data_IF_584020646056
#
_entry.id   IF_584020646056
#
_cell.length_a   1.000
_cell.length_b   1.000
_cell.length_c   1.000
_cell.angle_alpha   90.00
_cell.angle_beta   90.00
_cell.angle_gamma   90.00
#
_symmetry.space_group_name_H-M   'P 1'
#
loop_
_entity.id
_entity.type
_entity.pdbx_description
1 polymer ?
#
# COMPACT_ATOMS: atom_id res chain seq x y z
N UNK A 1 1.45 21.17 -0.77
CA UNK A 1 1.75 20.38 -0.23
C UNK A 1 1.36 21.09 0.99
N UNK A 2 -0.35 20.34 1.36
CA UNK A 2 -1.01 20.70 2.53
C UNK A 2 -0.11 19.44 3.58
N UNK A 3 -0.14 20.26 4.45
CA UNK A 3 0.61 19.25 5.70
C UNK A 3 -0.51 18.36 6.39
N UNK A 4 -0.04 16.83 7.05
CA UNK A 4 -1.34 16.27 8.01
C UNK A 4 -1.33 17.27 9.22
N UNK A 5 -3.03 17.52 8.92
CA UNK A 5 -2.68 18.13 10.37
C UNK A 5 -3.12 17.38 11.47
N UNK A 6 -2.21 16.97 11.78
CA UNK A 6 -2.05 16.55 13.59
C UNK A 6 -3.13 16.88 14.31
N UNK A 7 -4.15 16.68 13.87
CA UNK A 7 -5.35 17.07 15.19
C UNK A 7 -4.85 16.62 16.80
N UNK A 8 -5.41 17.06 17.50
CA UNK A 8 -5.16 16.76 19.27
C UNK A 8 -5.96 14.93 19.03
N UNK A 9 -6.99 14.92 18.39
CA UNK A 9 -7.28 13.53 18.59
C UNK A 9 -6.51 12.76 17.98
N UNK A 10 -5.87 12.45 16.70
CA UNK A 10 -4.90 11.35 16.40
C UNK A 10 -3.64 11.64 16.99
N UNK A 11 -3.37 12.75 17.93
CA UNK A 11 -2.64 12.85 19.40
C UNK A 11 -2.90 11.68 20.68
N UNK A 12 -4.20 11.68 20.49
CA UNK A 12 -4.52 11.31 21.76
C UNK A 12 -5.23 9.73 21.53
N UNK A 13 -4.99 9.38 20.23
CA UNK A 13 -5.52 7.78 20.15
C UNK A 13 -3.49 7.04 19.74
N UNK A 14 -2.71 8.04 19.31
CA UNK A 14 -1.81 7.54 18.98
C UNK A 14 -0.93 7.04 20.48
N UNK A 15 -1.21 8.45 22.08
CA UNK A 15 -0.61 7.87 23.23
C UNK A 15 -1.47 7.06 23.23
N UNK A 16 -2.53 6.56 23.40
CA UNK A 16 -3.64 5.61 23.67
C UNK A 16 -3.16 3.95 23.15
N UNK A 17 -2.46 3.68 22.07
CA UNK A 17 -1.91 2.79 21.34
C UNK A 17 -0.33 2.85 21.69
N UNK A 18 0.24 3.64 21.84
CA UNK A 18 2.18 3.46 22.51
C UNK A 18 1.64 3.26 24.60
N UNK A 19 0.51 3.37 24.94
CA UNK A 19 0.51 3.01 26.31
C UNK A 19 -0.10 1.29 26.03
N UNK A 20 -0.81 0.84 25.37
CA UNK A 20 -1.89 -0.64 25.00
C UNK A 20 -0.26 -1.15 24.31
N UNK A 21 0.37 -0.72 23.50
CA UNK A 21 1.67 -1.58 22.50
C UNK A 21 3.24 -1.36 22.71
N UNK A 22 3.20 -0.68 23.64
CA UNK A 22 4.96 -0.34 23.93
C UNK A 22 5.86 -0.38 23.51
N UNK A 23 5.83 -1.34 22.63
CA UNK A 23 7.27 -2.43 22.20
C UNK A 23 6.77 -2.01 20.56
N UNK A 24 5.39 -1.58 20.45
CA UNK A 24 5.50 -0.98 19.20
C UNK A 24 5.60 0.66 18.77
N UNK A 25 5.93 1.04 19.77
CA UNK A 25 6.12 2.81 19.56
C UNK A 25 7.24 3.08 18.81
N UNK A 26 8.11 2.43 18.25
CA UNK A 26 9.18 3.15 17.67
C UNK A 26 8.72 2.71 15.97
N UNK A 27 7.50 1.82 15.76
CA UNK A 27 7.12 1.18 14.35
C UNK A 27 6.29 2.03 14.14
N UNK A 28 5.62 2.53 15.37
CA UNK A 28 4.25 3.60 15.05
C UNK A 28 4.48 5.17 14.49
N UNK A 29 6.16 5.84 15.42
CA UNK A 29 6.61 6.66 14.79
C UNK A 29 6.92 6.39 12.91
N UNK A 30 7.61 5.89 13.03
CA UNK A 30 8.23 5.07 11.80
C UNK A 30 7.16 5.47 10.77
N UNK A 31 6.21 4.30 10.74
CA UNK A 31 5.15 4.02 10.02
C UNK A 31 4.13 5.69 9.45
N UNK A 32 4.23 6.26 10.65
CA UNK A 32 3.63 8.33 10.07
C UNK A 32 5.21 9.42 10.08
N UNK A 33 6.24 8.87 9.72
CA UNK A 33 7.29 9.48 9.51
C UNK A 33 7.11 10.47 7.97
N UNK A 34 7.63 11.41 8.02
CA UNK A 34 7.66 12.29 6.61
C UNK A 34 7.96 11.76 5.32
N UNK A 35 8.97 10.74 5.53
CA UNK A 35 9.14 9.73 4.32
C UNK A 35 8.55 8.95 4.15
N UNK A 36 7.23 8.38 5.20
CA UNK A 36 6.33 7.89 4.56
C UNK A 36 5.44 8.07 4.26
N UNK A 37 5.21 9.46 4.80
CA UNK A 37 3.78 10.49 4.19
C UNK A 37 4.03 10.58 2.44
N UNK A 38 5.90 11.01 2.37
CA UNK A 38 5.79 11.61 0.95
C UNK A 38 5.74 10.15 0.01
N UNK A 39 6.03 8.85 0.62
CA UNK A 39 6.39 7.77 -0.21
C UNK A 39 4.73 7.84 -0.54
N UNK A 40 3.66 7.44 0.32
CA UNK A 40 2.10 7.21 0.10
C UNK A 40 1.63 8.38 -0.97
N UNK A 41 1.95 9.47 -0.42
CA UNK A 41 1.20 10.45 -1.48
C UNK A 41 1.52 10.20 -2.85
N UNK A 42 3.11 10.45 -2.91
CA UNK A 42 3.32 10.24 -4.44
C UNK A 42 2.50 8.48 -5.04
N UNK A 43 2.87 7.63 -4.54
CA UNK A 43 1.56 6.56 -4.72
C UNK A 43 0.46 6.99 -5.03
N UNK A 44 -0.16 7.81 -4.69
CA UNK A 44 -1.53 8.20 -4.76
C UNK A 44 -1.98 9.23 -5.48
N UNK A 45 -0.87 9.76 -5.45
CA UNK A 45 -0.62 10.76 -7.02
C UNK A 45 -0.53 10.62 -8.13
N UNK A 46 0.47 9.79 -8.51
CA UNK A 46 0.78 9.07 -9.59
C UNK A 46 -0.65 7.78 -9.97
N UNK A 47 -0.89 7.22 -8.98
CA UNK A 47 -2.76 6.45 -9.20
C UNK A 47 -4.00 7.02 -9.66
N UNK A 48 -3.64 8.59 -9.54
CA UNK A 48 -5.05 9.03 -9.58
C UNK A 48 -4.61 9.49 -11.27
N UNK A 49 -3.50 9.72 -11.88
CA UNK A 49 -2.83 10.03 -13.01
C UNK A 49 -2.47 9.15 -14.20
N UNK A 50 -2.73 7.79 -13.32
CA UNK A 50 -2.86 6.33 -14.45
C UNK A 50 -4.53 6.12 -14.51
N UNK A 51 -5.34 6.39 -13.66
CA UNK A 51 -6.28 6.16 -13.73
C UNK A 51 -7.18 7.17 -14.63
N UNK A 52 -6.54 9.04 -14.32
CA UNK A 52 -7.67 9.34 -14.90
C UNK A 52 -8.44 9.22 -16.14
N UNK A 53 -7.63 8.12 -17.33
CA UNK A 53 -9.04 7.65 -18.37
C UNK A 53 -9.61 6.77 -18.25
N UNK A 54 -10.06 6.47 -17.22
CA UNK A 54 -10.72 5.64 -16.46
C UNK A 54 -12.07 6.16 -16.22
N UNK A 55 -13.41 5.40 -16.40
CA UNK A 55 -14.77 6.06 -15.90
C UNK A 55 -14.68 5.99 -14.67
N UNK A 56 -14.72 8.05 -14.44
CA UNK A 56 -14.96 8.01 -12.61
C UNK A 56 -16.11 8.53 -12.03
N UNK A 57 -17.16 7.57 -12.70
CA UNK A 57 -18.34 7.00 -11.67
C UNK A 57 -18.38 5.59 -11.34
N UNK A 58 -17.78 5.02 -11.17
CA UNK A 58 -17.96 3.27 -10.56
C UNK A 58 -17.22 3.50 -8.98
N UNK A 59 -17.91 3.03 -8.35
CA UNK A 59 -17.17 2.35 -7.30
C UNK A 59 -16.50 1.44 -7.53
N UNK A 60 -15.44 1.83 -6.68
CA UNK A 60 -14.26 1.05 -6.73
C UNK A 60 -13.95 0.40 -5.47
N UNK A 61 -13.32 -1.40 -5.59
CA UNK A 61 -12.88 -1.85 -4.35
C UNK A 61 -11.59 -1.89 -4.71
N UNK A 62 -10.96 -1.52 -3.65
CA UNK A 62 -8.97 -1.91 -3.12
C UNK A 62 -8.81 -3.11 -2.41
N UNK A 63 -7.83 -3.63 -3.03
CA UNK A 63 -6.73 -4.31 -1.81
C UNK A 63 -5.47 -3.32 -1.40
N UNK A 64 -5.51 -3.65 -0.28
CA UNK A 64 -4.06 -3.49 0.12
C UNK A 64 -3.37 -4.70 1.26
N UNK A 65 -1.77 -4.37 0.18
CA UNK A 65 -1.11 -5.68 0.91
C UNK A 65 0.07 -4.97 1.68
N UNK A 66 0.13 -5.71 2.93
CA UNK A 66 0.95 -5.24 3.69
C UNK A 66 0.54 -3.80 4.46
N UNK A 67 -0.92 -3.60 4.45
CA UNK A 67 -1.41 -2.68 4.80
C UNK A 67 -0.61 -1.75 6.32
N UNK A 68 0.08 -2.50 7.27
CA UNK A 68 0.50 -1.99 8.59
C UNK A 68 -0.24 -1.55 9.12
N UNK A 69 -0.05 -0.08 9.98
CA UNK A 69 -0.55 0.53 10.78
C UNK A 69 -2.06 1.23 9.97
N UNK A 70 -2.16 0.98 8.62
CA UNK A 70 -3.05 1.73 8.26
C UNK A 70 -3.15 3.11 7.35
N UNK A 71 -2.02 3.41 7.62
CA UNK A 71 -1.51 4.90 6.85
C UNK A 71 -1.76 5.02 5.30
N UNK A 72 -1.52 4.09 4.47
CA UNK A 72 -2.01 4.15 3.00
C UNK A 72 -3.32 4.40 2.94
N UNK A 73 -4.29 3.05 3.72
CA UNK A 73 -6.18 3.74 3.27
C UNK A 73 -6.42 4.92 3.98
N UNK A 74 -5.65 5.51 5.05
CA UNK A 74 -6.05 7.13 5.48
C UNK A 74 -5.69 7.80 4.36
N UNK A 75 -4.86 8.07 3.75
CA UNK A 75 -4.16 8.97 2.35
C UNK A 75 -5.23 8.42 1.30
N UNK A 76 -5.32 7.37 0.88
CA UNK A 76 -6.25 7.07 -0.17
C UNK A 76 -7.84 7.87 -0.10
N UNK A 77 -7.93 7.62 1.05
CA UNK A 77 -9.78 8.25 1.67
C UNK A 77 -9.50 9.58 1.43
N UNK A 78 -8.48 10.43 1.66
CA UNK A 78 -7.95 12.00 1.78
C UNK A 78 -7.97 12.31 -0.26
N UNK A 79 -6.81 11.73 -1.07
CA UNK A 79 -5.95 12.24 -1.96
C UNK A 79 -6.79 11.57 -3.38
N UNK A 80 -7.35 10.59 -3.03
CA UNK A 80 -8.10 9.87 -3.84
C UNK A 80 -8.79 10.27 -4.58
N UNK A 81 -8.91 10.99 -6.18
CA UNK A 81 -9.81 11.85 -6.62
C UNK A 81 -11.20 10.73 -6.66
N UNK A 82 -11.05 9.63 -6.92
CA UNK A 82 -12.37 8.42 -7.01
C UNK A 82 -13.51 8.70 -5.54
N UNK A 83 -14.01 9.25 -6.04
CA UNK A 83 -15.93 9.89 -4.74
C UNK A 83 -16.18 8.64 -4.44
N UNK A 84 -16.04 7.50 -5.10
CA UNK A 84 -16.77 6.06 -4.66
C UNK A 84 -16.30 4.70 -4.83
N UNK A 85 -15.38 5.23 -3.68
CA UNK A 85 -14.66 4.05 -2.68
C UNK A 85 -16.01 3.31 -2.50
N UNK A 86 -16.20 1.91 -2.64
CA UNK A 86 -16.93 1.13 -1.93
C UNK A 86 -16.03 0.35 -0.82
N UNK A 87 -15.22 -0.22 -0.82
CA UNK A 87 -14.39 -0.71 0.39
C UNK A 87 -12.71 -0.30 0.24
N UNK A 88 -12.17 -0.90 1.33
CA UNK A 88 -10.49 -0.64 1.25
C UNK A 88 -10.24 -1.93 1.95
N UNK A 89 -9.49 -3.00 1.94
CA UNK A 89 -9.48 -3.92 2.59
C UNK A 89 -8.09 -4.41 2.52
N UNK A 90 -7.60 -4.25 4.10
CA UNK A 90 -6.22 -4.21 4.11
C UNK A 90 -5.66 -5.87 4.63
N UNK A 91 -5.07 -6.31 4.53
CA UNK A 91 -4.45 -7.34 4.53
C UNK A 91 -2.52 -7.02 5.25
N UNK A 92 -2.34 -7.99 6.58
CA UNK A 92 -1.20 -7.58 6.71
C UNK A 92 -1.55 -9.39 7.40
N UNK A 93 -0.16 -9.62 7.89
CA UNK A 93 0.81 -10.69 8.71
C UNK A 93 0.15 -10.72 10.00
N UNK A 94 0.72 -9.65 10.58
CA UNK A 94 0.34 -8.65 11.88
C UNK A 94 -0.70 -8.63 12.30
N UNK A 95 -1.52 -9.39 13.32
CA UNK A 95 -2.31 -9.26 14.07
C UNK A 95 -2.81 -7.91 14.93
N UNK A 96 -1.25 -7.71 15.46
CA UNK A 96 -0.88 -6.42 16.52
C UNK A 96 -1.13 -5.64 15.57
N UNK A 97 -0.84 -5.38 14.47
CA UNK A 97 -0.56 -3.95 13.28
C UNK A 97 -2.54 -3.77 13.11
N UNK A 98 -3.38 -4.76 12.42
CA UNK A 98 -4.35 -4.98 12.34
C UNK A 98 -5.31 -4.14 13.86
N UNK A 99 -5.03 -4.51 14.74
CA UNK A 99 -5.85 -3.56 16.38
C UNK A 99 -4.97 -2.37 16.43
N UNK A 100 -3.47 -1.82 16.21
CA UNK A 100 -3.01 -0.60 16.16
C UNK A 100 -3.77 -0.19 14.87
N UNK A 101 -3.91 0.11 14.08
CA UNK A 101 -4.89 0.52 12.30
C UNK A 101 -6.25 0.83 13.05
N UNK A 102 -6.42 -0.22 13.76
CA UNK A 102 -8.64 0.01 14.11
C UNK A 102 -8.13 1.67 14.93
N UNK A 103 -7.74 1.05 15.98
CA UNK A 103 -7.56 2.42 17.17
C UNK A 103 -6.50 4.04 16.76
N UNK A 104 -5.40 3.70 15.99
CA UNK A 104 -5.25 4.30 15.41
C UNK A 104 -6.15 5.34 14.34
N UNK A 105 -6.85 4.71 13.62
CA UNK A 105 -7.99 5.15 12.66
C UNK A 105 -8.86 5.55 13.26
N UNK A 106 -9.83 5.07 14.35
CA UNK A 106 -10.71 5.30 15.15
C UNK A 106 -12.06 4.15 13.70
N UNK A 107 -11.41 2.87 13.80
CA UNK A 107 -12.39 1.83 13.05
C UNK A 107 -12.88 2.97 11.48
N UNK A 108 -12.32 3.39 10.48
CA UNK A 108 -12.47 4.21 9.76
C UNK A 108 -13.53 3.60 8.35
N UNK A 109 -14.54 3.87 8.23
CA UNK A 109 -16.01 3.52 7.58
C UNK A 109 -15.19 3.01 6.47
N UNK A 110 -15.70 2.16 5.89
CA UNK A 110 -15.46 1.44 4.54
C UNK A 110 -13.57 0.95 4.60
N UNK A 111 -13.41 0.69 5.40
CA UNK A 111 -11.76 -0.16 5.53
C UNK A 111 -11.58 -0.92 6.37
N UNK A 112 -11.64 -2.10 5.90
CA UNK A 112 -11.23 -3.30 6.52
C UNK A 112 -10.18 -3.99 6.59
N UNK A 113 -9.08 -4.26 7.87
CA UNK A 113 -8.39 -4.66 8.33
C UNK A 113 -8.41 -6.15 8.57
N UNK A 114 -7.99 -6.95 7.78
CA UNK A 114 -7.82 -8.45 8.43
C UNK A 114 -6.09 -9.11 8.33
N UNK A 115 -6.03 -10.08 9.05
CA UNK A 115 -4.75 -10.61 9.43
C UNK A 115 -4.82 -11.77 8.48
N UNK A 116 -4.01 -11.93 7.56
CA UNK A 116 -3.87 -12.98 6.67
C UNK A 116 -2.76 -13.20 5.47
N UNK A 117 -1.98 -13.76 5.44
CA UNK A 117 -0.65 -14.04 4.07
C UNK A 117 -1.52 -13.57 2.95
N UNK A 118 -0.93 -13.18 2.25
CA UNK A 118 -1.23 -12.85 0.82
C UNK A 118 -0.96 -14.30 0.23
N UNK A 119 -0.65 -15.12 0.00
CA UNK A 119 -0.45 -16.56 -0.31
C UNK A 119 -2.46 -17.57 -0.11
N UNK A 120 -2.95 -16.93 1.09
CA UNK A 120 -4.30 -17.28 1.98
C UNK A 120 -5.43 -16.03 1.24
N UNK A 121 -4.81 -14.99 0.00
CA UNK A 121 -6.40 -14.73 -0.72
C UNK A 121 -6.11 -14.84 -1.99
N UNK A 122 -7.43 -15.48 -2.37
CA UNK A 122 -8.17 -15.73 -3.80
C UNK A 122 -8.32 -14.12 -4.91
N UNK A 123 -7.42 -14.02 -4.77
CA UNK A 123 -7.51 -12.31 -5.84
C UNK A 123 -8.53 -13.01 -7.18
N UNK A 124 -8.06 -13.55 -7.69
CA UNK A 124 -8.98 -14.33 -8.70
C UNK A 124 -10.57 -14.15 -8.69
N UNK A 125 -10.75 -14.62 -7.25
CA UNK A 125 -12.54 -15.00 -6.87
C UNK A 125 -12.89 -13.27 -6.30
N UNK A 126 -12.14 -13.16 -5.96
CA UNK A 126 -12.24 -11.41 -5.24
C UNK A 126 -12.28 -10.25 -6.49
N UNK A 127 -13.16 -9.52 -5.89
CA UNK A 127 -13.71 -8.49 -7.37
C UNK A 127 -13.05 -6.79 -7.22
N UNK A 128 -11.50 -6.72 -6.81
CA UNK A 128 -10.91 -6.03 -6.84
C UNK A 128 -10.37 -5.44 -7.73
N UNK A 129 -10.82 -3.88 -7.93
CA UNK A 129 -10.55 -2.83 -8.84
C UNK A 129 -8.68 -2.55 -9.13
N UNK A 130 -8.31 -2.38 -8.24
CA UNK A 130 -6.79 -2.22 -7.32
C UNK A 130 -6.52 -3.34 -6.39
N UNK A 131 -5.35 -3.41 -6.81
CA UNK A 131 -4.43 -4.16 -5.64
C UNK A 131 -3.40 -3.48 -5.29
N UNK A 132 -2.88 -3.12 -4.51
CA UNK A 132 -1.79 -2.16 -3.65
C UNK A 132 -0.87 -2.93 -2.68
N UNK A 133 0.25 -3.41 -3.59
CA UNK A 133 1.39 -3.60 -2.72
C UNK A 133 2.47 -2.76 -2.43
N UNK A 134 2.48 -2.77 -0.99
CA UNK A 134 3.59 -1.43 -0.71
C UNK A 134 4.90 -2.26 -0.07
N UNK A 135 4.84 -3.43 0.37
CA UNK A 135 5.69 -4.30 0.56
C UNK A 135 6.37 -5.18 -0.06
N UNK A 136 6.97 -5.08 -1.15
CA UNK A 136 7.74 -5.85 -2.43
C UNK A 136 8.78 -6.44 -1.58
N UNK A 137 9.74 -5.73 -0.74
CA UNK A 137 11.15 -5.49 -0.63
C UNK A 137 10.94 -6.84 0.83
N UNK A 138 9.27 -7.14 1.19
CA UNK A 138 9.20 -8.21 2.45
C UNK A 138 8.69 -9.71 1.64
N UNK A 139 8.51 -9.95 0.66
CA UNK A 139 8.51 -10.61 -0.35
C UNK A 139 9.23 -11.43 -1.27
N UNK A 140 9.55 -12.70 -1.06
CA UNK A 140 10.35 -13.35 -2.55
C UNK A 140 9.64 -13.26 -4.06
N UNK A 141 10.45 -13.19 -4.83
CA UNK A 141 9.58 -12.79 -6.37
C UNK A 141 9.15 -13.93 -6.88
N UNK A 142 8.87 -15.27 -5.94
CA UNK A 142 7.95 -16.56 -6.57
C UNK A 142 6.71 -15.94 -5.83
N UNK A 143 6.60 -15.38 -4.40
CA UNK A 143 5.47 -15.20 -3.92
C UNK A 143 4.78 -13.89 -5.14
N UNK A 144 5.57 -12.97 -5.06
CA UNK A 144 4.85 -11.70 -6.18
C UNK A 144 4.53 -12.45 -7.39
N UNK A 145 5.12 -13.16 -8.01
CA UNK A 145 4.74 -13.79 -9.20
C UNK A 145 3.25 -14.69 -9.07
N UNK A 146 3.40 -15.49 -8.04
CA UNK A 146 2.15 -15.93 -7.66
C UNK A 146 1.07 -15.81 -7.46
N UNK A 147 1.19 -14.04 -6.70
CA UNK A 147 0.16 -13.43 -6.18
C UNK A 147 -0.39 -12.52 -7.73
N UNK A 148 0.60 -12.47 -8.57
CA UNK A 148 0.16 -11.47 -10.05
C UNK A 148 -0.43 -12.49 -10.75
N UNK A 149 -0.15 -13.70 -10.70
CA UNK A 149 -1.27 -15.13 -11.40
C UNK A 149 -2.05 -15.08 -10.76
N UNK A 150 -2.39 -15.32 -9.64
CA UNK A 150 -3.53 -15.32 -9.00
C UNK A 150 -4.56 -13.87 -9.03
N UNK A 151 -3.95 -13.12 -9.13
CA UNK A 151 -4.97 -11.86 -9.84
C UNK A 151 -5.93 -11.58 -10.57
N UNK A 152 -7.14 -11.36 -10.71
CA UNK A 152 -8.08 -10.91 -12.13
C UNK A 152 -7.95 -10.41 -13.24
N UNK A 153 -7.40 -10.99 -14.12
CA UNK A 153 -7.47 -9.85 -15.33
C UNK A 153 -8.13 -8.66 -15.65
N UNK A 154 -7.67 -7.45 -15.73
CA UNK A 154 -8.22 -6.13 -15.80
C UNK A 154 -8.01 -5.10 -14.51
N UNK A 155 -7.83 -6.23 -13.63
CA UNK A 155 -7.13 -5.46 -12.43
C UNK A 155 -5.84 -4.49 -12.60
N UNK A 156 -6.33 -3.13 -11.81
CA UNK A 156 -5.12 -2.36 -11.32
C UNK A 156 -4.18 -2.57 -10.54
N UNK A 157 -2.53 -3.48 -11.06
CA UNK A 157 -1.72 -4.00 -9.64
C UNK A 157 -0.86 -2.51 -9.65
N UNK A 158 -0.41 -2.27 -8.44
CA UNK A 158 0.54 -1.68 -7.60
C UNK A 158 1.62 -2.72 -7.21
N UNK A 159 2.83 -2.11 -7.26
CA UNK A 159 3.76 -2.74 -6.82
C UNK A 159 4.77 -1.84 -6.54
N UNK A 160 5.20 -1.53 -5.10
CA UNK A 160 6.29 -0.51 -4.62
C UNK A 160 7.30 -1.53 -4.08
N UNK A 161 8.54 -1.64 -4.18
CA UNK A 161 9.85 -2.01 -3.97
C UNK A 161 10.64 -0.77 -3.50
N UNK A 162 12.25 -1.28 -2.92
CA UNK A 162 13.61 -0.02 -2.85
C UNK A 162 14.55 -0.95 -3.28
N UNK A 163 15.45 -0.02 -3.01
CA UNK A 163 17.10 -0.43 -2.81
C UNK A 163 17.39 -0.19 -1.48
N UNK A 164 16.56 0.20 -0.56
CA UNK A 164 17.06 0.07 0.90
C UNK A 164 17.39 -0.95 1.41
N UNK A 165 18.50 -1.96 1.97
CA UNK A 165 18.73 -2.47 2.60
C UNK A 165 18.37 -2.54 3.93
N UNK A 166 17.63 -3.67 4.53
CA UNK A 166 17.00 -3.64 5.79
C UNK A 166 17.38 -5.07 6.27
N UNK A 167 17.01 -5.28 7.69
CA UNK A 167 17.35 -6.76 8.06
C UNK A 167 15.94 -7.48 7.84
N UNK A 168 14.96 -7.19 7.78
CA UNK A 168 13.82 -7.74 7.30
C UNK A 168 13.23 -7.89 5.90
N UNK A 169 14.36 -6.88 4.74
CA UNK A 169 13.98 -7.21 3.31
C UNK A 169 14.92 -8.17 2.88
N UNK A 170 14.27 -9.28 2.03
CA UNK A 170 14.58 -10.07 1.53
C UNK A 170 14.81 -10.27 0.22
N UNK A 171 13.76 -8.91 -0.86
CA UNK A 171 14.21 -8.65 -1.99
C UNK A 171 14.07 -7.34 -2.42
N UNK A 172 15.33 -6.78 -2.43
CA UNK A 172 15.47 -5.25 -2.55
C UNK A 172 15.73 -5.31 -4.49
N UNK A 173 15.21 -4.51 -5.00
CA UNK A 173 15.76 -3.62 -6.50
C UNK A 173 16.85 -3.05 -6.35
N UNK A 174 17.90 -3.26 -7.56
CA UNK A 174 18.58 -1.63 -7.38
C UNK A 174 17.99 -0.65 -8.29
N UNK A 175 17.51 -0.69 -9.25
CA UNK A 175 16.63 0.20 -9.73
C UNK A 175 15.30 0.07 -10.63
N UNK A 176 14.94 1.29 -10.87
CA UNK A 176 13.23 1.41 -11.43
C UNK A 176 13.11 -0.25 -12.83
N UNK A 177 14.17 -0.06 -13.28
CA UNK A 177 14.11 -1.37 -14.60
C UNK A 177 13.91 -2.33 -14.54
N UNK A 178 14.84 -2.77 -12.98
CA UNK A 178 15.13 -4.24 -12.57
C UNK A 178 13.56 -4.30 -12.28
N UNK A 179 13.06 -3.66 -11.06
CA UNK A 179 11.58 -3.98 -10.97
C UNK A 179 10.70 -4.17 -12.29
N UNK A 180 10.62 -3.34 -13.33
CA UNK A 180 10.14 -3.21 -14.37
C UNK A 180 10.31 -4.86 -15.29
N UNK A 181 11.86 -5.09 -15.35
CA UNK A 181 12.11 -6.23 -15.93
C UNK A 181 11.67 -7.43 -15.08
N UNK A 182 11.28 -7.36 -13.78
CA UNK A 182 10.38 -8.98 -13.03
C UNK A 182 9.29 -8.94 -13.22
N UNK A 183 8.74 -7.64 -13.83
CA UNK A 183 6.94 -7.81 -13.24
C UNK A 183 6.36 -7.72 -14.57
N UNK A 184 7.02 -6.78 -15.32
CA UNK A 184 6.35 -6.03 -16.98
C UNK A 184 5.34 -7.47 -17.84
N UNK A 185 5.72 -8.35 -17.94
CA UNK A 185 5.32 -9.51 -18.93
C UNK A 185 3.52 -9.80 -18.12
N UNK A 186 3.54 -9.79 -16.39
CA UNK A 186 2.33 -9.73 -15.80
C UNK A 186 1.28 -8.50 -16.33
N UNK A 187 1.56 -7.52 -16.98
CA UNK A 187 0.94 -6.34 -17.60
C UNK A 187 0.47 -6.36 -18.83
N UNK A 188 -1.14 -5.73 -19.37
CA UNK A 188 -0.87 -5.30 -20.46
C UNK A 188 -0.61 -4.08 -21.16
N UNK A 189 -0.62 -3.11 -19.74
CA UNK A 189 -0.04 -1.88 -19.83
C UNK A 189 0.51 -1.24 -18.88
N UNK A 190 1.66 -0.78 -18.51
CA UNK A 190 2.23 -0.42 -17.60
C UNK A 190 3.13 1.16 -17.52
N UNK A 191 2.98 1.71 -16.41
CA UNK A 191 4.13 2.86 -16.15
C UNK A 191 4.90 2.68 -14.51
N UNK A 192 6.13 3.10 -15.10
CA UNK A 192 7.27 2.87 -13.56
C UNK A 192 7.63 4.59 -13.21
N UNK A 193 7.76 4.31 -11.97
CA UNK A 193 8.09 5.45 -11.51
C UNK A 193 9.41 5.32 -10.39
N UNK A 194 10.34 6.76 -10.14
CA UNK A 194 11.44 6.16 -9.16
C UNK A 194 10.72 7.92 -8.25
N UNK A 195 11.13 7.94 -6.79
CA UNK A 195 10.94 8.65 -5.97
C UNK A 195 12.60 8.49 -4.75
N UNK A 196 13.41 9.58 -5.36
CA UNK A 196 14.49 9.61 -4.65
C UNK A 196 14.49 9.94 -3.32
N UNK A 197 15.42 9.79 -1.91
CA UNK A 197 15.26 10.14 -1.22
C UNK A 197 17.08 10.31 -0.66
N UNK A 198 17.41 10.58 0.12
CA UNK A 198 18.76 11.41 0.27
C UNK A 198 20.04 10.09 0.64
N UNK A 199 19.36 8.56 1.03
CA UNK A 199 19.92 7.78 1.32
C UNK A 199 19.65 6.51 -0.05
N UNK A 200 18.54 6.80 -0.18
CA UNK A 200 17.39 5.19 -0.71
C UNK A 200 16.68 6.27 -1.83
N UNK A 201 16.46 5.08 -2.73
CA UNK A 201 14.83 5.14 -3.60
C UNK A 201 14.09 4.50 -3.25
N UNK A 202 12.37 4.89 -3.81
CA UNK A 202 11.72 3.77 -3.59
C UNK A 202 11.31 3.52 -5.56
N UNK A 203 10.97 2.23 -5.72
CA UNK A 203 10.38 2.51 -7.16
C UNK A 203 9.27 1.91 -7.72
N UNK A 204 8.52 2.08 -8.44
CA UNK A 204 6.95 1.65 -8.20
C UNK A 204 6.58 1.45 -9.45
N UNK A 205 6.23 0.27 -9.66
CA UNK A 205 5.23 -0.04 -11.44
C UNK A 205 3.87 -0.13 -10.85
N UNK A 206 2.82 0.50 -12.13
CA UNK A 206 1.41 0.20 -12.17
C UNK A 206 1.43 -0.25 -13.33
N UNK A 207 0.19 -0.98 -13.27
CA UNK A 207 -0.02 -1.92 -14.96
C UNK A 207 -1.33 -2.60 -14.32
N UNK A 208 -2.07 -2.25 -15.49
CA UNK A 208 -3.30 -3.69 -15.85
C UNK A 208 -2.83 -5.34 -16.09
N UNK A 209 -3.72 -5.47 -15.30
CA UNK A 209 -3.37 -7.36 -15.19
C UNK A 209 -3.62 -7.73 -16.37
N UNK A 210 -3.35 -8.56 -17.46
CA UNK A 210 -3.19 -9.53 -18.33
C UNK A 210 -4.85 -10.34 -17.98
#
# INVERSE_FOLDING_TARGET
MEDIKIDSEFCYRARKVIQKFPNRALDLLHCFSPSQEKSKRWLVKNLNDFLSDTNKNKFIDIAIIGSWYGFLPYIIKQDLKFKLISEIRCYDVDDTAKKIARLILDNPDRVNFMTRNIDDVDFLQQRFNIIINTSCEHMDNNQLHDWLLNTRPKTTCVMQSTDKVARDHCNTVENENELVENFKEHFSEYKSFTLNFDNYSRFMIMGVKK
#
